data_IF_875205483851
#
_entry.id   IF_875205483851
#
_cell.length_a   1.000
_cell.length_b   1.000
_cell.length_c   1.000
_cell.angle_alpha   90.00
_cell.angle_beta   90.00
_cell.angle_gamma   90.00
#
_symmetry.space_group_name_H-M   'P 1'
#
loop_
_entity.id
_entity.type
_entity.pdbx_description
1 polymer ?
#
# COMPACT_ATOMS: atom_id res chain seq x y z
N UNK A 1 -97.83 -6.45 71.27
CA UNK A 1 -96.54 -6.35 70.44
C UNK A 1 -96.06 -5.01 70.08
N UNK A 2 -95.20 -4.39 70.75
CA UNK A 2 -94.75 -2.83 70.94
C UNK A 2 -93.26 -3.12 70.48
N UNK A 3 -92.77 -2.78 68.99
CA UNK A 3 -91.36 -2.59 68.64
C UNK A 3 -90.80 -1.64 69.16
N UNK A 4 -90.15 -1.40 70.53
CA UNK A 4 -88.82 -0.58 70.58
C UNK A 4 -87.66 -0.76 69.66
N UNK A 5 -87.93 1.12 68.81
CA UNK A 5 -86.62 1.09 68.48
C UNK A 5 -85.51 1.76 69.16
N UNK A 6 -84.28 1.47 68.78
CA UNK A 6 -83.06 1.42 69.11
C UNK A 6 -82.30 2.73 68.68
N UNK A 7 -82.00 4.06 68.75
CA UNK A 7 -81.37 4.81 67.57
C UNK A 7 -80.16 4.11 67.86
N UNK A 8 -79.57 3.70 66.51
CA UNK A 8 -77.95 3.98 66.48
C UNK A 8 -76.89 5.10 66.30
N UNK A 9 -76.32 5.26 67.05
CA UNK A 9 -75.73 6.76 67.15
C UNK A 9 -74.26 6.11 66.18
N UNK A 10 -74.37 6.88 65.45
CA UNK A 10 -73.01 6.62 64.21
C UNK A 10 -71.86 7.47 64.65
N UNK A 11 -71.01 7.31 65.65
CA UNK A 11 -69.90 8.18 65.97
C UNK A 11 -68.60 8.06 64.92
N UNK A 12 -69.28 9.59 63.93
CA UNK A 12 -68.11 9.42 62.71
C UNK A 12 -66.68 9.51 63.41
N UNK A 13 -66.02 8.86 63.82
CA UNK A 13 -64.21 8.53 64.01
C UNK A 13 -63.48 9.55 63.06
N UNK A 14 -63.53 10.51 62.49
CA UNK A 14 -62.16 10.89 61.87
C UNK A 14 -61.14 10.26 62.35
N UNK A 15 -60.71 9.57 61.28
CA UNK A 15 -59.49 9.09 61.27
C UNK A 15 -58.45 10.02 60.53
N UNK A 16 -57.89 10.89 60.80
CA UNK A 16 -56.58 11.17 59.93
C UNK A 16 -55.60 10.11 60.33
N UNK A 17 -55.84 9.47 58.42
CA UNK A 17 -54.51 8.50 58.04
C UNK A 17 -53.27 9.61 58.36
N UNK A 18 -52.54 9.78 59.05
CA UNK A 18 -51.10 9.98 59.40
C UNK A 18 -50.54 9.01 58.41
N UNK A 19 -50.04 8.97 57.37
CA UNK A 19 -49.69 8.08 56.04
C UNK A 19 -47.75 8.18 56.79
N UNK A 20 -47.67 6.96 57.59
CA UNK A 20 -46.66 6.74 58.31
C UNK A 20 -45.49 6.83 56.69
N UNK A 21 -44.62 8.18 56.65
CA UNK A 21 -43.54 7.99 55.40
C UNK A 21 -42.35 7.11 56.26
N UNK A 22 -42.05 5.78 55.74
CA UNK A 22 -41.76 5.05 56.03
C UNK A 22 -40.28 5.52 56.17
N UNK A 23 -38.79 5.23 56.93
CA UNK A 23 -37.97 5.90 57.38
C UNK A 23 -36.93 6.10 56.24
N UNK A 24 -37.53 5.12 55.09
CA UNK A 24 -36.40 4.63 53.68
C UNK A 24 -37.13 5.78 52.77
N UNK A 25 -37.81 6.52 52.96
CA UNK A 25 -38.21 7.27 52.33
C UNK A 25 -37.96 9.28 52.49
N UNK A 26 -37.11 9.09 53.54
CA UNK A 26 -36.66 10.32 53.94
C UNK A 26 -35.06 10.25 54.14
N UNK A 27 -34.61 9.06 54.15
CA UNK A 27 -33.11 8.69 54.20
C UNK A 27 -32.76 8.94 53.27
N UNK A 28 -31.23 10.64 53.28
CA UNK A 28 -30.22 10.91 52.45
C UNK A 28 -30.25 9.57 51.23
N UNK A 29 -29.87 8.61 52.14
CA UNK A 29 -29.17 6.96 51.03
C UNK A 29 -30.40 6.80 50.07
N UNK A 30 -31.70 7.37 49.91
CA UNK A 30 -32.93 7.20 48.68
C UNK A 30 -32.49 7.60 47.61
N UNK A 31 -31.77 9.17 47.75
CA UNK A 31 -31.19 9.46 46.35
C UNK A 31 -29.92 8.67 45.65
N UNK A 32 -28.94 8.09 46.22
CA UNK A 32 -27.96 7.36 46.33
C UNK A 32 -29.21 6.05 45.85
N UNK A 33 -29.59 5.11 46.37
CA UNK A 33 -30.59 4.03 45.66
C UNK A 33 -30.92 4.23 44.05
N UNK A 34 -31.71 5.27 44.25
CA UNK A 34 -32.33 5.99 43.28
C UNK A 34 -31.69 5.65 42.15
N UNK A 35 -30.16 7.12 41.68
CA UNK A 35 -29.08 7.20 41.12
C UNK A 35 -28.46 6.10 40.22
N UNK A 36 -28.43 4.82 41.69
CA UNK A 36 -27.49 3.67 41.27
C UNK A 36 -29.17 2.88 40.51
N UNK A 37 -30.01 2.72 40.67
CA UNK A 37 -31.36 1.84 39.66
C UNK A 37 -31.40 2.44 38.83
N UNK A 38 -31.03 3.91 38.31
CA UNK A 38 -30.92 4.51 36.97
C UNK A 38 -29.84 4.05 36.32
N UNK A 39 -28.74 3.98 37.57
CA UNK A 39 -27.38 3.62 36.48
C UNK A 39 -27.41 2.00 35.98
N UNK A 40 -28.26 1.24 36.87
CA UNK A 40 -28.23 0.09 36.17
C UNK A 40 -29.08 -0.08 34.82
N UNK A 41 -30.34 1.10 34.67
CA UNK A 41 -31.47 1.25 33.74
C UNK A 41 -30.66 2.08 32.72
N UNK A 42 -29.46 2.04 32.50
CA UNK A 42 -28.21 3.09 31.80
C UNK A 42 -29.16 4.53 31.26
N UNK A 43 -29.84 4.91 32.22
CA UNK A 43 -30.54 6.36 32.35
C UNK A 43 -29.35 7.00 33.19
N UNK A 44 -28.02 7.69 32.15
CA UNK A 44 -27.10 8.09 32.57
C UNK A 44 -27.41 9.56 33.16
N UNK A 45 -27.88 10.63 32.24
CA UNK A 45 -28.54 11.72 32.61
C UNK A 45 -29.23 12.02 34.22
N UNK A 46 -30.52 10.73 34.06
CA UNK A 46 -30.87 11.14 35.64
C UNK A 46 -30.17 10.33 36.70
N UNK A 47 -28.73 9.14 36.22
CA UNK A 47 -28.60 8.76 37.39
C UNK A 47 -27.63 9.90 38.11
N UNK A 48 -26.87 10.67 36.89
CA UNK A 48 -25.91 12.05 37.34
C UNK A 48 -26.93 12.81 38.58
N UNK A 49 -28.04 13.24 37.74
CA UNK A 49 -28.56 14.24 38.81
C UNK A 49 -29.32 13.36 40.24
N UNK A 50 -28.97 12.25 40.40
CA UNK A 50 -29.63 12.19 41.64
C UNK A 50 -28.29 11.52 42.26
N UNK A 51 -27.00 11.32 41.96
CA UNK A 51 -26.16 11.27 42.94
C UNK A 51 -25.28 12.72 43.01
N UNK A 52 -25.15 13.63 42.42
CA UNK A 52 -24.74 14.60 42.59
C UNK A 52 -25.82 15.38 43.57
N UNK A 53 -27.21 15.30 43.74
CA UNK A 53 -27.82 15.56 44.81
C UNK A 53 -27.65 14.76 46.16
N UNK A 54 -27.56 13.42 45.95
CA UNK A 54 -26.74 12.93 47.02
C UNK A 54 -25.66 13.48 47.96
N UNK A 55 -24.60 13.71 47.03
CA UNK A 55 -23.46 14.07 47.62
C UNK A 55 -23.44 15.35 48.81
N UNK A 56 -24.66 15.96 48.02
CA UNK A 56 -24.24 17.56 48.79
C UNK A 56 -24.66 17.09 50.35
N UNK A 57 -25.63 16.13 50.12
CA UNK A 57 -25.96 15.81 52.18
C UNK A 57 -25.42 14.17 52.68
N UNK A 58 -24.64 13.96 51.73
CA UNK A 58 -24.16 12.36 52.02
C UNK A 58 -23.05 12.56 53.05
N UNK A 59 -22.76 11.50 53.68
CA UNK A 59 -21.81 11.81 54.92
C UNK A 59 -20.86 9.98 55.00
N UNK A 60 -21.19 9.53 54.52
CA UNK A 60 -20.81 7.96 54.25
C UNK A 60 -19.50 7.85 53.07
N UNK A 61 -18.45 7.96 53.58
CA UNK A 61 -17.21 7.80 52.26
C UNK A 61 -17.28 7.07 51.22
N UNK A 62 -17.36 6.08 51.75
CA UNK A 62 -17.57 4.93 51.13
C UNK A 62 -18.90 4.85 49.89
N UNK A 63 -20.18 5.23 50.51
CA UNK A 63 -20.70 5.72 49.30
C UNK A 63 -21.06 6.81 48.59
N UNK A 64 -20.45 7.89 48.81
CA UNK A 64 -19.97 9.12 47.81
C UNK A 64 -18.57 8.48 47.15
N UNK A 65 -17.73 8.10 47.30
CA UNK A 65 -16.58 7.17 46.51
C UNK A 65 -17.37 6.33 45.38
N UNK A 66 -18.49 5.38 45.48
CA UNK A 66 -19.49 4.76 44.78
C UNK A 66 -20.22 5.71 43.86
N UNK A 67 -20.93 6.49 44.73
CA UNK A 67 -21.72 7.81 43.92
C UNK A 67 -20.45 8.21 42.48
N UNK A 68 -19.61 8.96 42.85
CA UNK A 68 -18.74 9.54 42.11
C UNK A 68 -17.91 8.28 41.14
N UNK A 69 -17.82 7.39 41.58
CA UNK A 69 -17.21 6.28 39.95
C UNK A 69 -18.93 6.40 39.11
N UNK A 70 -19.81 6.13 39.93
CA UNK A 70 -21.12 5.90 38.87
C UNK A 70 -21.50 7.03 38.01
N UNK A 71 -21.12 8.75 38.49
CA UNK A 71 -21.12 9.74 38.17
C UNK A 71 -19.88 10.16 36.45
N UNK A 72 -18.82 9.29 36.71
CA UNK A 72 -17.75 9.45 35.87
C UNK A 72 -18.08 8.45 34.99
N UNK A 73 -18.46 7.25 35.57
CA UNK A 73 -18.75 5.75 34.11
C UNK A 73 -19.51 6.38 33.42
N UNK A 74 -20.91 7.30 33.70
CA UNK A 74 -22.20 7.76 33.06
C UNK A 74 -21.40 8.94 32.06
N UNK A 75 -20.64 9.56 32.97
CA UNK A 75 -20.14 10.37 32.06
C UNK A 75 -19.46 10.03 30.84
N UNK A 76 -18.70 9.05 30.61
CA UNK A 76 -18.32 8.27 29.97
C UNK A 76 -18.60 7.44 29.11
N UNK A 77 -19.91 6.67 29.10
CA UNK A 77 -20.86 6.42 28.62
C UNK A 77 -21.83 7.11 27.67
N UNK A 78 -21.81 8.60 28.10
CA UNK A 78 -22.44 9.88 27.42
C UNK A 78 -21.46 10.09 26.11
N UNK A 79 -20.60 9.69 26.31
CA UNK A 79 -19.35 10.45 25.18
C UNK A 79 -18.93 11.98 25.72
N UNK A 80 -19.61 12.54 26.75
CA UNK A 80 -18.88 13.92 27.31
C UNK A 80 -17.48 14.36 27.02
N UNK A 81 -17.30 15.29 26.39
CA UNK A 81 -15.74 15.71 26.02
C UNK A 81 -15.11 15.88 27.14
N UNK A 82 -14.74 15.87 28.13
CA UNK A 82 -14.47 16.22 29.36
C UNK A 82 -14.40 15.28 30.29
N UNK A 83 -15.25 14.15 29.45
CA UNK A 83 -14.82 12.32 30.11
C UNK A 83 -13.52 11.74 30.81
N UNK A 84 -12.53 12.08 30.13
CA UNK A 84 -10.78 11.80 30.20
C UNK A 84 -10.19 12.49 31.63
N UNK A 85 -10.75 13.71 32.03
CA UNK A 85 -10.90 14.87 32.79
C UNK A 85 -11.35 14.06 33.79
N UNK A 86 -12.71 13.59 33.82
CA UNK A 86 -13.15 13.83 35.51
C UNK A 86 -13.14 12.00 35.35
N UNK A 87 -12.72 10.94 34.94
CA UNK A 87 -11.87 9.69 35.06
C UNK A 87 -10.69 9.84 35.86
N UNK A 88 -9.68 11.17 35.58
CA UNK A 88 -8.58 11.27 36.45
C UNK A 88 -8.73 11.71 37.32
N UNK A 89 -9.16 12.77 37.14
CA UNK A 89 -9.78 13.19 38.97
C UNK A 89 -9.98 12.34 39.80
N UNK A 90 -11.38 11.26 39.10
CA UNK A 90 -11.66 10.19 40.32
C UNK A 90 -10.50 9.77 40.66
N UNK A 91 -9.38 8.89 39.84
CA UNK A 91 -8.19 7.93 40.39
C UNK A 91 -7.44 8.98 41.23
N UNK A 92 -6.98 10.55 40.93
CA UNK A 92 -5.75 11.04 41.97
C UNK A 92 -7.00 11.58 43.17
N UNK A 93 -8.62 11.65 43.37
CA UNK A 93 -9.07 11.68 44.88
C UNK A 93 -9.80 10.24 45.41
N UNK A 94 -9.61 8.86 44.89
CA UNK A 94 -9.34 7.83 45.04
C UNK A 94 -8.74 6.67 44.28
N UNK A 95 -7.31 6.84 44.81
CA UNK A 95 -6.16 5.87 44.14
C UNK A 95 -5.73 4.62 44.70
N UNK A 96 -6.86 4.28 45.98
CA UNK A 96 -7.15 2.88 46.15
C UNK A 96 -8.03 1.96 45.87
N UNK A 97 -9.20 2.92 44.86
CA UNK A 97 -10.42 2.64 44.83
C UNK A 97 -10.41 1.22 43.82
N UNK A 98 -11.14 0.34 44.05
CA UNK A 98 -11.79 -1.12 43.91
C UNK A 98 -12.25 -0.79 42.03
N UNK A 99 -12.43 0.26 41.65
CA UNK A 99 -12.82 0.56 40.00
C UNK A 99 -12.02 1.16 39.48
N UNK A 100 -10.00 1.29 39.85
CA UNK A 100 -8.91 1.81 39.65
C UNK A 100 -9.05 1.34 38.09
N UNK A 101 -8.65 -0.10 38.44
CA UNK A 101 -8.20 -0.90 36.98
C UNK A 101 -9.30 -0.23 35.75
N UNK A 102 -10.97 -0.75 36.13
CA UNK A 102 -12.22 -0.06 35.27
C UNK A 102 -11.88 1.09 34.79
N UNK A 103 -11.80 2.27 35.67
CA UNK A 103 -11.20 3.39 35.09
C UNK A 103 -10.25 3.58 34.40
N UNK A 104 -8.87 2.70 34.69
CA UNK A 104 -7.71 2.91 33.57
C UNK A 104 -8.00 2.58 32.40
N UNK A 105 -8.95 1.45 32.22
CA UNK A 105 -9.39 0.69 30.68
C UNK A 105 -10.30 1.91 30.21
N UNK A 106 -11.43 2.33 30.94
CA UNK A 106 -12.16 3.84 30.65
C UNK A 106 -11.04 4.93 29.51
N UNK A 107 -10.34 5.06 30.43
CA UNK A 107 -9.50 6.71 30.14
C UNK A 107 -8.60 5.86 28.60
N UNK A 108 -7.95 4.70 28.94
CA UNK A 108 -7.22 4.05 27.68
C UNK A 108 -8.60 4.00 26.26
N UNK A 109 -9.89 3.47 26.45
CA UNK A 109 -10.63 3.58 25.71
C UNK A 109 -10.99 5.17 24.82
N UNK A 110 -11.21 5.85 25.70
CA UNK A 110 -11.32 7.49 24.92
C UNK A 110 -9.99 7.86 23.93
N UNK A 111 -8.82 7.38 24.51
CA UNK A 111 -7.41 7.66 24.22
C UNK A 111 -7.40 6.97 22.88
N UNK A 112 -7.93 5.56 22.71
CA UNK A 112 -7.95 4.63 21.54
C UNK A 112 -9.10 5.04 20.67
N UNK A 113 -10.17 5.63 20.59
CA UNK A 113 -11.27 6.21 20.08
C UNK A 113 -10.38 7.76 19.31
N UNK A 114 -9.98 8.42 20.00
CA UNK A 114 -9.12 9.38 19.60
C UNK A 114 -8.17 9.22 18.50
N UNK A 115 -7.43 7.86 18.47
CA UNK A 115 -6.62 7.76 17.92
C UNK A 115 -4.99 7.96 18.67
N UNK A 116 -5.29 8.51 19.48
CA UNK A 116 -3.57 8.50 20.48
C UNK A 116 -3.14 7.26 21.27
N UNK A 117 -2.90 6.12 20.35
CA UNK A 117 -2.48 5.00 20.46
C UNK A 117 -1.41 4.78 21.38
N UNK A 118 -0.25 5.75 21.99
CA UNK A 118 0.35 5.55 22.19
C UNK A 118 -0.08 5.54 24.17
N UNK A 119 -1.03 6.96 24.08
CA UNK A 119 -1.57 7.08 25.71
C UNK A 119 -2.42 5.78 25.92
N UNK A 120 -3.05 5.59 24.55
CA UNK A 120 -4.37 4.38 25.35
C UNK A 120 -3.63 3.70 25.65
N UNK A 121 -2.29 2.73 25.30
CA UNK A 121 -1.31 1.72 25.61
C UNK A 121 -0.61 1.98 26.92
N UNK A 122 -0.49 3.08 27.32
CA UNK A 122 -0.04 3.62 28.81
C UNK A 122 -1.37 3.07 29.99
N UNK A 123 -2.54 3.75 29.32
CA UNK A 123 -3.23 3.22 30.38
C UNK A 123 -3.89 1.94 30.24
N UNK A 124 -4.18 1.39 29.27
CA UNK A 124 -4.21 0.17 29.30
C UNK A 124 -3.13 -1.10 29.82
N UNK A 125 -2.31 -0.38 30.15
CA UNK A 125 -1.16 -0.82 31.02
C UNK A 125 -1.38 -1.01 32.32
N UNK A 126 -1.80 0.29 32.70
CA UNK A 126 -2.07 0.57 33.97
C UNK A 126 -3.50 0.17 34.74
N UNK A 127 -4.39 -0.71 33.78
CA UNK A 127 -5.07 -1.83 34.36
C UNK A 127 -4.96 -3.06 34.38
N UNK A 128 -5.78 -3.90 35.35
CA UNK A 128 -5.31 -5.21 35.57
C UNK A 128 -6.49 -6.03 34.81
N UNK A 129 -6.33 -6.45 33.55
CA UNK A 129 -7.37 -7.03 32.92
C UNK A 129 -8.21 -8.23 33.58
N UNK A 130 -7.71 -8.54 34.49
CA UNK A 130 -8.37 -9.91 35.42
C UNK A 130 -8.92 -9.26 36.41
N UNK A 131 -9.25 -7.82 36.66
CA UNK A 131 -9.89 -7.24 37.46
C UNK A 131 -11.18 -6.08 36.40
N UNK A 132 -11.33 -7.04 35.11
CA UNK A 132 -12.19 -6.00 34.06
C UNK A 132 -13.45 -7.25 33.84
N UNK A 133 -14.32 -6.63 33.52
CA UNK A 133 -15.68 -7.62 33.20
C UNK A 133 -14.93 -8.53 32.24
N UNK A 134 -15.89 -9.87 31.83
CA UNK A 134 -14.94 -10.29 30.52
C UNK A 134 -15.37 -9.51 29.45
N UNK A 135 -16.75 -8.85 28.64
CA UNK A 135 -16.85 -7.97 27.92
C UNK A 135 -16.00 -7.17 27.78
N UNK A 136 -15.51 -6.42 28.96
CA UNK A 136 -14.66 -5.62 28.97
C UNK A 136 -13.13 -6.22 28.56
N UNK A 137 -13.04 -7.06 29.30
CA UNK A 137 -11.22 -8.33 28.90
C UNK A 137 -11.27 -7.78 27.56
N UNK A 138 -12.24 -8.83 26.53
CA UNK A 138 -12.36 -8.69 25.41
C UNK A 138 -12.09 -7.26 24.61
N UNK A 139 -12.29 -5.76 24.79
CA UNK A 139 -12.67 -4.75 24.49
C UNK A 139 -11.05 -4.35 24.90
N UNK A 140 -10.62 -4.46 25.74
CA UNK A 140 -9.32 -4.43 26.33
C UNK A 140 -8.15 -4.88 25.68
N UNK A 141 -8.16 -6.26 24.84
CA UNK A 141 -7.11 -6.43 24.59
C UNK A 141 -7.44 -6.22 22.96
N UNK A 142 -8.94 -6.20 22.17
CA UNK A 142 -8.66 -5.90 21.23
C UNK A 142 -8.03 -4.63 21.02
N UNK A 143 -8.84 -3.52 21.67
CA UNK A 143 -8.54 -1.99 21.67
C UNK A 143 -6.47 -1.81 21.92
N UNK A 144 -5.78 -2.79 22.96
CA UNK A 144 -4.27 -2.60 23.43
C UNK A 144 -3.79 -3.16 21.59
N UNK A 145 -4.14 -4.10 21.23
CA UNK A 145 -3.61 -5.17 20.33
C UNK A 145 -3.65 -4.16 19.01
N UNK A 146 -4.87 -3.45 18.94
CA UNK A 146 -4.80 -2.15 17.99
C UNK A 146 -3.86 -1.55 18.02
N UNK A 147 -3.36 -0.55 19.14
CA UNK A 147 -3.04 0.26 19.41
C UNK A 147 -1.34 0.15 19.10
N UNK A 148 -0.85 -0.97 20.17
CA UNK A 148 -0.06 -1.85 19.06
C UNK A 148 0.45 -2.10 17.90
N UNK A 149 -0.58 -2.56 17.12
CA UNK A 149 -0.08 -2.18 16.07
C UNK A 149 0.12 -1.34 14.84
N UNK A 150 -0.64 0.14 15.57
CA UNK A 150 -0.58 1.52 14.53
C UNK A 150 0.58 2.02 15.66
N UNK A 151 1.52 1.59 16.37
CA UNK A 151 2.66 2.30 16.86
C UNK A 151 3.64 1.45 16.75
N UNK A 152 3.47 0.52 15.82
CA UNK A 152 4.50 -0.30 14.96
C UNK A 152 5.35 -1.88 15.99
N UNK A 153 4.10 -1.97 16.83
CA UNK A 153 4.73 -3.32 17.81
C UNK A 153 4.43 -4.51 17.20
N UNK A 154 4.51 -4.97 15.83
CA UNK A 154 3.38 -6.13 15.37
C UNK A 154 3.51 -7.12 15.67
N UNK A 155 4.73 -7.56 16.73
CA UNK A 155 4.62 -8.58 17.15
C UNK A 155 4.12 -9.00 18.33
N UNK A 156 4.06 -7.93 19.48
CA UNK A 156 3.38 -8.32 20.60
C UNK A 156 1.70 -7.89 20.05
N UNK A 157 1.50 -6.77 19.23
CA UNK A 157 -0.04 -6.93 18.24
C UNK A 157 -0.85 -8.51 18.40
N UNK A 158 0.29 -9.00 17.02
CA UNK A 158 -0.14 -10.17 16.51
C UNK A 158 -0.60 -11.45 17.98
N UNK A 159 0.66 -11.13 18.92
CA UNK A 159 0.21 -11.76 20.18
C UNK A 159 -1.43 -12.02 20.41
N UNK A 160 -1.87 -10.76 21.17
CA UNK A 160 -3.14 -10.30 21.61
C UNK A 160 -4.28 -10.84 20.45
N UNK A 161 -3.89 -10.33 18.98
CA UNK A 161 -4.87 -11.01 17.95
C UNK A 161 -4.82 -12.48 17.79
N UNK A 162 -4.24 -13.02 17.65
CA UNK A 162 -4.02 -14.77 17.83
C UNK A 162 -4.87 -15.27 18.89
N UNK A 163 -5.27 -14.88 20.26
CA UNK A 163 -5.55 -14.94 21.65
C UNK A 163 -6.83 -14.64 21.45
N UNK A 164 -7.58 -13.49 20.99
CA UNK A 164 -8.83 -13.08 20.59
C UNK A 164 -9.48 -13.95 19.35
N UNK A 165 -8.73 -14.27 18.71
CA UNK A 165 -8.99 -15.61 17.29
C UNK A 165 -9.10 -16.80 18.04
N UNK A 166 -9.01 -16.94 19.05
CA UNK A 166 -8.95 -18.63 19.22
C UNK A 166 -9.97 -19.02 20.50
N UNK A 167 -9.92 -17.58 21.18
CA UNK A 167 -11.23 -17.75 22.39
C UNK A 167 -12.38 -17.37 21.65
N UNK A 168 -12.26 -16.64 20.57
CA UNK A 168 -13.62 -16.77 19.76
C UNK A 168 -14.88 -15.99 20.04
N UNK A 169 -14.41 -14.96 20.55
CA UNK A 169 -15.20 -13.45 20.79
C UNK A 169 -16.52 -12.32 19.40
N UNK A 170 -16.81 -11.83 19.94
CA UNK A 170 -17.28 -11.04 18.92
C UNK A 170 -16.22 -10.09 18.32
N UNK A 171 -14.83 -9.62 18.43
CA UNK A 171 -13.78 -9.51 17.73
C UNK A 171 -13.04 -10.23 16.96
N UNK A 172 -12.97 -11.84 16.90
CA UNK A 172 -12.54 -13.05 16.42
C UNK A 172 -12.04 -12.69 14.71
N UNK A 173 -12.95 -12.31 14.06
CA UNK A 173 -13.22 -11.69 12.66
C UNK A 173 -12.43 -10.93 12.17
N UNK A 174 -12.90 -9.75 13.44
CA UNK A 174 -11.64 -8.52 13.13
C UNK A 174 -10.16 -8.98 13.32
N UNK A 175 -9.78 -9.60 14.73
CA UNK A 175 -8.49 -10.37 14.91
C UNK A 175 -8.05 -11.16 13.56
N UNK A 176 -9.07 -12.47 13.38
CA UNK A 176 -8.38 -12.85 12.18
C UNK A 176 -7.86 -11.60 11.07
N UNK A 177 -8.21 -11.36 10.27
CA UNK A 177 -7.69 -10.21 9.47
C UNK A 177 -6.59 -9.52 9.77
N UNK A 178 -6.55 -8.79 11.16
CA UNK A 178 -5.22 -8.24 12.16
C UNK A 178 -4.09 -9.25 12.02
N UNK A 179 -4.05 -10.69 12.43
CA UNK A 179 -3.12 -11.84 11.83
C UNK A 179 -2.89 -11.70 11.02
N UNK A 180 -3.53 -12.16 9.80
CA UNK A 180 -3.08 -12.33 8.13
C UNK A 180 -2.52 -11.09 7.83
N UNK A 181 -3.12 -9.64 7.75
CA UNK A 181 -2.21 -8.18 7.40
C UNK A 181 -1.41 -8.19 7.75
N UNK A 182 -0.83 -8.74 9.53
CA UNK A 182 0.53 -8.40 10.18
C UNK A 182 1.39 -9.24 9.67
N UNK A 183 0.57 -10.79 9.41
CA UNK A 183 2.04 -11.80 8.51
C UNK A 183 2.14 -11.46 7.38
N UNK A 184 0.93 -11.09 6.24
CA UNK A 184 1.47 -9.80 4.92
C UNK A 184 2.40 -9.23 5.12
N UNK A 185 2.52 -8.03 6.36
CA UNK A 185 3.21 -6.80 6.29
C UNK A 185 4.85 -7.86 6.86
N UNK A 186 4.66 -8.48 7.25
CA UNK A 186 5.93 -9.11 7.96
C UNK A 186 6.46 -10.67 6.97
N UNK A 187 5.58 -10.70 5.85
CA UNK A 187 6.42 -11.27 4.52
C UNK A 187 6.01 -12.99 5.03
N UNK A 188 5.30 -13.07 5.74
CA UNK A 188 4.41 -14.46 6.42
C UNK A 188 3.70 -14.71 5.21
N UNK A 189 4.08 -14.40 4.12
CA UNK A 189 2.77 -14.82 3.00
C UNK A 189 1.72 -16.03 3.13
N UNK A 190 2.57 -17.10 3.52
CA UNK A 190 1.49 -18.43 3.32
C UNK A 190 0.71 -18.77 4.25
N UNK A 191 0.96 -18.19 5.52
CA UNK A 191 0.72 -17.62 6.76
C UNK A 191 -0.74 -17.00 6.27
N UNK A 192 -0.40 -15.69 5.65
CA UNK A 192 -1.22 -14.88 5.87
C UNK A 192 -2.53 -15.33 4.29
N UNK A 193 -2.39 -15.89 3.66
CA UNK A 193 -3.09 -16.54 2.47
C UNK A 193 -4.28 -17.41 3.23
N UNK A 194 -4.11 -17.97 4.14
CA UNK A 194 -4.72 -19.54 4.72
C UNK A 194 -5.84 -18.45 5.32
N UNK A 195 -5.06 -17.32 5.94
CA UNK A 195 -6.69 -16.78 6.85
C UNK A 195 -7.37 -15.48 6.26
N UNK A 196 -6.82 -15.26 5.61
CA UNK A 196 -7.65 -14.68 4.17
C UNK A 196 -8.67 -15.03 3.09
N UNK A 197 -7.67 -16.47 2.61
CA UNK A 197 -8.75 -17.10 2.44
C UNK A 197 -10.01 -17.86 2.64
N UNK A 198 -9.66 -17.68 3.92
CA UNK A 198 -11.26 -18.10 4.65
C UNK A 198 -12.04 -16.52 5.40
N UNK A 199 -11.41 -15.56 5.10
CA UNK A 199 -12.09 -14.30 5.02
C UNK A 199 -12.85 -13.77 4.14
N UNK A 200 -12.05 -13.92 2.75
CA UNK A 200 -13.10 -14.31 1.56
C UNK A 200 -14.23 -14.78 1.56
N UNK A 201 -14.80 -15.87 2.19
CA UNK A 201 -16.15 -16.45 2.67
C UNK A 201 -17.12 -15.35 3.10
N UNK A 202 -16.61 -14.20 3.98
CA UNK A 202 -17.18 -13.15 4.83
C UNK A 202 -17.50 -11.73 4.01
N UNK A 203 -18.63 -11.37 3.65
CA UNK A 203 -19.08 -10.14 2.80
C UNK A 203 -18.18 -9.23 3.06
N UNK A 204 -18.02 -8.94 4.94
CA UNK A 204 -17.21 -7.63 5.46
C UNK A 204 -15.85 -7.68 5.28
N UNK A 205 -15.13 -8.56 4.99
CA UNK A 205 -13.51 -8.96 4.82
C UNK A 205 -13.47 -9.28 3.14
N UNK A 206 -14.54 -9.63 2.91
CA UNK A 206 -14.19 -10.69 1.05
C UNK A 206 -13.11 -9.36 0.25
N UNK A 207 -13.83 -7.99 -0.12
CA UNK A 207 -13.03 -7.24 -0.82
C UNK A 207 -11.49 -7.03 -0.34
N UNK A 208 -11.59 -6.55 1.02
CA UNK A 208 -9.96 -6.69 1.69
C UNK A 208 -8.85 -7.98 1.36
N UNK A 209 -9.98 -8.90 1.56
CA UNK A 209 -9.33 -10.27 1.03
C UNK A 209 -8.72 -10.83 0.09
N UNK A 210 -9.39 -10.47 -0.99
CA UNK A 210 -9.33 -10.54 -2.18
C UNK A 210 -8.08 -9.87 -2.98
N UNK A 211 -8.41 -8.38 -2.17
CA UNK A 211 -7.09 -7.79 -2.54
C UNK A 211 -5.56 -8.09 -2.10
N UNK A 212 -5.47 -8.86 -0.87
CA UNK A 212 -4.21 -9.45 -0.20
C UNK A 212 -4.12 -10.37 -0.80
N UNK A 213 -4.84 -11.17 -0.89
CA UNK A 213 -4.73 -12.50 -1.86
C UNK A 213 -4.23 -12.53 -3.13
N UNK A 214 -4.81 -11.76 -3.59
CA UNK A 214 -3.70 -10.69 -5.07
C UNK A 214 -2.61 -10.38 -5.18
N UNK A 215 -2.52 -9.75 -4.10
CA UNK A 215 -1.14 -9.17 -4.12
C UNK A 215 0.21 -9.92 -3.53
N UNK A 216 -0.28 -11.07 -2.94
CA UNK A 216 0.27 -12.50 -2.04
C UNK A 216 1.00 -13.25 -3.48
N UNK A 217 -0.14 -13.51 -3.99
CA UNK A 217 0.15 -14.08 -5.30
C UNK A 217 0.60 -13.97 -6.46
N UNK A 218 0.82 -12.36 -6.94
CA UNK A 218 1.75 -11.15 -7.29
C UNK A 218 2.85 -11.35 -7.16
N UNK A 219 3.00 -11.43 -5.75
CA UNK A 219 4.81 -11.31 -5.21
C UNK A 219 5.37 -12.46 -5.36
N UNK A 220 4.59 -14.31 -4.90
CA UNK A 220 4.90 -15.08 -5.92
C UNK A 220 5.41 -15.26 -7.08
N UNK A 221 4.96 -14.65 -7.83
CA UNK A 221 5.14 -14.50 -9.25
C UNK A 221 3.82 -15.84 -9.95
N UNK A 222 3.11 -16.21 -9.25
CA UNK A 222 1.78 -16.90 -9.15
C UNK A 222 0.55 -16.08 -10.36
N UNK A 223 1.04 -15.87 -11.22
CA UNK A 223 0.50 -15.07 -12.18
C UNK A 223 -0.85 -15.37 -12.64
N UNK A 224 -1.15 -16.34 -12.66
CA UNK A 224 -2.36 -17.12 -13.28
C UNK A 224 -3.74 -16.70 -12.22
N UNK A 225 -3.29 -17.16 -10.82
CA UNK A 225 -3.67 -16.86 -9.77
C UNK A 225 -4.01 -15.28 -9.17
N UNK A 226 -3.24 -14.56 -9.83
CA UNK A 226 -3.15 -13.18 -9.67
C UNK A 226 -4.18 -12.82 -10.91
N UNK A 227 -4.74 -13.45 -12.05
CA UNK A 227 -5.35 -12.97 -12.80
C UNK A 227 -6.79 -13.61 -12.32
N UNK A 228 -7.12 -14.67 -11.40
CA UNK A 228 -7.97 -15.15 -11.31
C UNK A 228 -8.56 -14.48 -9.95
N UNK A 229 -8.02 -14.28 -8.75
CA UNK A 229 -8.15 -13.68 -7.95
C UNK A 229 -8.83 -11.65 -8.28
N UNK A 230 -7.90 -11.17 -9.30
CA UNK A 230 -8.21 -9.85 -9.55
C UNK A 230 -9.23 -9.52 -9.71
N UNK A 231 -9.38 -10.22 -10.99
CA UNK A 231 -10.23 -10.31 -12.06
C UNK A 231 -11.58 -10.28 -11.50
N UNK A 232 -11.93 -11.26 -10.67
CA UNK A 232 -12.93 -11.70 -9.46
C UNK A 232 -12.86 -9.92 -8.70
N UNK A 233 -12.09 -9.84 -8.28
CA UNK A 233 -12.03 -8.23 -7.49
C UNK A 233 -12.90 -6.96 -8.21
N UNK A 234 -12.32 -7.10 -9.43
CA UNK A 234 -12.59 -5.68 -10.41
C UNK A 234 -13.67 -5.81 -10.46
N UNK A 235 -14.76 -7.01 -10.82
CA UNK A 235 -15.90 -7.56 -11.14
C UNK A 235 -16.83 -6.91 -9.98
N UNK A 236 -16.48 -7.77 -8.83
CA UNK A 236 -17.22 -7.57 -7.64
C UNK A 236 -17.34 -6.45 -7.13
N UNK A 237 -16.29 -5.48 -6.94
CA UNK A 237 -15.98 -4.09 -6.70
C UNK A 237 -15.53 -2.94 -7.71
N UNK A 238 -15.95 -2.58 -8.57
CA UNK A 238 -15.70 -2.00 -9.23
C UNK A 238 -15.20 -0.50 -9.09
N UNK A 239 -15.97 0.13 -8.24
CA UNK A 239 -15.49 1.15 -7.08
C UNK A 239 -14.21 1.31 -6.00
N UNK A 240 -13.59 0.14 -5.98
CA UNK A 240 -12.67 -0.28 -5.07
C UNK A 240 -11.28 0.97 -4.72
N UNK A 241 -11.24 1.61 -4.04
CA UNK A 241 -10.26 2.96 -4.15
C UNK A 241 -8.74 1.80 -4.24
N UNK A 242 -8.70 0.55 -4.11
CA UNK A 242 -7.87 -0.22 -4.31
C UNK A 242 -7.37 -0.51 -5.81
N UNK A 243 -8.00 -0.25 -6.79
CA UNK A 243 -8.61 -0.78 -8.28
C UNK A 243 -7.37 -0.43 -8.76
N UNK A 244 -6.70 0.83 -8.97
CA UNK A 244 -5.37 0.97 -9.41
C UNK A 244 -4.77 0.62 -9.21
N UNK A 245 -3.90 -0.24 -7.73
CA UNK A 245 -3.34 -1.05 -7.59
C UNK A 245 -3.65 -2.42 -8.48
N UNK A 246 -4.36 -2.74 -8.29
CA UNK A 246 -4.95 -4.20 -9.04
C UNK A 246 -4.97 -4.44 -10.65
N UNK A 247 -5.35 -2.53 -10.75
CA UNK A 247 -4.77 -2.81 -12.55
C UNK A 247 -3.65 -3.01 -12.84
N UNK A 248 -2.64 -2.38 -12.15
CA UNK A 248 -1.12 -2.89 -12.17
C UNK A 248 -0.52 -3.73 -12.36
N UNK A 249 -1.37 -4.49 -11.14
CA UNK A 249 -0.71 -6.14 -10.71
C UNK A 249 -1.07 -7.29 -12.17
N UNK A 250 -2.44 -6.59 -12.03
CA UNK A 250 -3.17 -7.16 -13.58
C UNK A 250 -2.47 -7.56 -14.95
N UNK A 251 -2.18 -5.87 -15.38
CA UNK A 251 -1.21 -5.67 -16.39
C UNK A 251 -0.01 -6.51 -16.25
N UNK A 252 1.01 -6.37 -15.33
CA UNK A 252 2.10 -7.04 -14.98
C UNK A 252 1.99 -8.31 -14.95
N UNK A 253 0.96 -9.50 -14.69
CA UNK A 253 0.46 -10.80 -14.94
C UNK A 253 0.12 -10.98 -16.37
N UNK A 254 -0.69 -10.42 -17.00
CA UNK A 254 -1.06 -10.37 -18.24
C UNK A 254 0.40 -10.26 -19.45
N UNK A 255 0.82 -9.83 -19.11
CA UNK A 255 1.86 -9.39 -19.36
C UNK A 255 3.28 -10.73 -19.81
N UNK A 256 3.38 -10.97 -18.34
CA UNK A 256 4.54 -12.18 -17.95
C UNK A 256 3.45 -13.62 -18.46
N UNK A 257 2.16 -13.83 -18.41
CA UNK A 257 1.34 -14.27 -18.99
C UNK A 257 1.45 -14.42 -21.11
N UNK A 258 2.12 -13.72 -21.63
CA UNK A 258 1.90 -13.26 -22.95
C UNK A 258 1.02 -12.88 -23.45
N UNK A 259 -0.17 -12.33 -22.57
CA UNK A 259 -1.32 -12.17 -23.28
C UNK A 259 -1.33 -10.42 -23.51
N UNK A 260 -0.75 -9.84 -24.05
CA UNK A 260 -0.33 -8.20 -24.51
C UNK A 260 -1.79 -7.40 -24.85
N UNK A 261 -2.97 -8.22 -25.34
CA UNK A 261 -3.64 -7.48 -25.41
C UNK A 261 -4.87 -6.96 -23.94
N UNK A 262 -4.57 -7.65 -23.06
CA UNK A 262 -5.46 -7.77 -21.67
C UNK A 262 -3.76 -6.70 -20.53
N UNK A 263 -2.71 -7.11 -20.94
CA UNK A 263 -1.75 -6.10 -20.31
C UNK A 263 -2.22 -4.96 -20.63
N UNK A 264 -2.13 -4.52 -22.11
CA UNK A 264 -2.12 -3.31 -22.58
C UNK A 264 -3.54 -2.62 -21.81
N UNK A 265 -4.27 -2.81 -21.83
CA UNK A 265 -5.65 -2.60 -21.38
C UNK A 265 -5.61 -2.38 -19.91
N UNK A 266 -5.17 -3.45 -18.88
CA UNK A 266 -4.71 -3.11 -17.76
C UNK A 266 -3.55 -1.93 -17.12
N UNK A 267 -2.61 -1.98 -18.05
CA UNK A 267 -1.90 -1.03 -17.55
C UNK A 267 -2.09 0.49 -18.17
N UNK A 268 -3.14 0.18 -19.15
CA UNK A 268 -3.56 1.87 -19.61
C UNK A 268 -4.60 2.25 -18.75
N UNK A 269 -5.33 1.62 -17.89
CA UNK A 269 -6.27 1.76 -16.72
C UNK A 269 -5.28 2.32 -15.64
N UNK A 270 -4.65 1.69 -15.13
CA UNK A 270 -3.73 2.21 -14.58
C UNK A 270 -3.24 2.94 -14.37
N UNK A 271 -1.95 3.70 -15.74
CA UNK A 271 -1.62 4.94 -16.23
C UNK A 271 -2.73 6.15 -15.83
N UNK A 272 -3.43 6.33 -16.62
CA UNK A 272 -4.49 6.64 -16.03
C UNK A 272 -5.39 7.10 -14.74
N UNK A 273 -5.14 6.29 -14.04
CA UNK A 273 -5.66 6.19 -12.31
C UNK A 273 -4.71 6.47 -11.75
N UNK A 274 -3.55 7.21 -12.39
CA UNK A 274 -2.22 8.00 -11.05
C UNK A 274 -1.14 8.99 -11.89
N UNK A 275 -0.97 9.82 -11.06
CA UNK A 275 -0.02 10.89 -11.45
C UNK A 275 0.85 10.72 -11.05
N UNK A 276 1.20 9.73 -11.10
CA UNK A 276 2.56 9.29 -10.43
C UNK A 276 3.20 8.01 -10.92
N UNK A 277 2.58 6.98 -12.25
CA UNK A 277 2.90 5.49 -12.59
C UNK A 277 4.08 5.54 -12.83
N UNK A 278 4.58 3.90 -12.27
CA UNK A 278 6.23 3.56 -11.48
C UNK A 278 6.55 3.23 -13.58
N UNK A 279 7.74 3.65 -13.38
CA UNK A 279 8.63 3.33 -14.23
C UNK A 279 8.56 1.98 -15.35
N UNK A 280 8.67 1.06 -14.43
CA UNK A 280 9.14 0.02 -14.62
C UNK A 280 7.42 -0.51 -15.61
N UNK A 281 6.26 -0.43 -15.12
CA UNK A 281 5.17 -0.87 -15.70
C UNK A 281 4.86 0.05 -17.17
N UNK A 282 5.15 2.02 -16.95
CA UNK A 282 5.06 2.53 -17.87
C UNK A 282 5.97 1.83 -19.93
N UNK A 283 7.28 1.08 -18.64
CA UNK A 283 8.11 0.55 -19.75
C UNK A 283 7.16 -0.86 -20.24
N UNK A 284 6.50 -2.00 -19.30
CA UNK A 284 5.84 -2.70 -19.99
C UNK A 284 4.57 -2.09 -20.81
N UNK A 285 4.20 -0.99 -20.67
CA UNK A 285 3.27 -0.70 -21.35
C UNK A 285 3.72 -0.35 -22.72
N UNK A 286 4.70 0.59 -22.55
CA UNK A 286 5.14 0.77 -23.92
C UNK A 286 5.77 -0.03 -24.61
N UNK A 287 6.35 -1.53 -24.35
CA UNK A 287 6.92 -2.52 -25.17
C UNK A 287 5.38 -3.22 -25.46
N UNK A 288 4.43 -3.21 -24.79
CA UNK A 288 3.36 -4.15 -25.43
C UNK A 288 2.70 -3.05 -26.42
N UNK A 289 2.48 -1.79 -26.31
CA UNK A 289 2.28 -0.48 -27.59
C UNK A 289 3.23 -0.75 -28.45
N UNK A 290 4.67 -0.90 -28.79
CA UNK A 290 5.30 -1.39 -29.39
C UNK A 290 5.31 -2.84 -30.02
N UNK A 291 5.26 -4.11 -29.82
CA UNK A 291 4.47 -5.16 -30.24
C UNK A 291 3.03 -4.84 -30.90
N UNK A 292 2.41 -4.34 -30.33
CA UNK A 292 0.95 -4.35 -31.10
C UNK A 292 0.96 -3.39 -32.40
N UNK A 293 2.26 -2.27 -32.66
CA UNK A 293 2.45 -1.55 -33.82
C UNK A 293 1.86 -0.23 -33.53
N UNK A 294 1.44 -0.02 -32.40
CA UNK A 294 1.09 1.23 -32.24
C UNK A 294 2.24 2.07 -31.13
N UNK A 295 3.23 2.40 -32.24
CA UNK A 295 4.75 3.16 -32.23
C UNK A 295 4.39 4.72 -31.68
N UNK A 296 3.49 5.34 -31.85
CA UNK A 296 3.31 6.76 -31.14
C UNK A 296 2.69 6.71 -29.66
N UNK A 297 1.99 5.50 -29.40
CA UNK A 297 1.57 5.41 -27.70
C UNK A 297 2.86 5.04 -27.01
N UNK A 298 3.94 3.79 -27.52
CA UNK A 298 4.63 3.00 -27.20
C UNK A 298 5.89 4.14 -26.81
N UNK A 299 6.21 5.46 -28.15
CA UNK A 299 6.86 6.52 -27.84
C UNK A 299 6.68 7.32 -26.34
N UNK A 300 5.33 7.43 -26.19
CA UNK A 300 4.09 8.32 -25.22
C UNK A 300 5.25 7.65 -23.45
N UNK A 301 4.85 6.17 -23.53
CA UNK A 301 5.07 5.43 -22.61
C UNK A 301 6.78 5.21 -22.15
N UNK A 302 7.24 4.92 -23.25
CA UNK A 302 8.76 4.75 -23.11
C UNK A 302 9.73 6.30 -22.72
N UNK A 303 9.36 7.46 -23.42
CA UNK A 303 9.81 8.72 -23.11
C UNK A 303 8.98 9.20 -21.60
N UNK A 304 8.17 8.43 -21.12
CA UNK A 304 8.27 8.93 -19.59
C UNK A 304 9.09 7.70 -18.78
N UNK A 305 9.73 7.03 -18.99
CA UNK A 305 10.72 5.59 -18.50
C UNK A 305 12.33 6.36 -18.70
N UNK A 306 12.28 6.88 -19.21
CA UNK A 306 14.16 7.26 -18.95
C UNK A 306 14.14 8.50 -18.65
N UNK A 307 14.35 8.41 -16.93
CA UNK A 307 14.22 9.74 -16.35
C UNK A 307 15.69 9.38 -14.89
N UNK A 308 16.19 8.24 -15.64
CA UNK A 308 17.36 7.88 -14.86
C UNK A 308 18.28 7.28 -15.41
N UNK A 309 19.54 7.18 -15.32
CA UNK A 309 20.61 6.28 -16.23
C UNK A 309 20.79 4.92 -15.25
N UNK A 310 20.19 3.96 -15.85
CA UNK A 310 20.33 2.67 -15.37
C UNK A 310 19.77 1.60 -16.87
N UNK A 311 19.87 0.49 -16.27
CA UNK A 311 19.35 -0.69 -17.49
C UNK A 311 17.90 -0.60 -18.12
N UNK A 312 17.31 0.18 -17.32
CA UNK A 312 15.74 0.25 -17.59
C UNK A 312 15.91 1.31 -18.51
N UNK A 313 16.57 2.38 -18.58
CA UNK A 313 16.53 3.48 -19.35
C UNK A 313 17.04 3.05 -20.26
N UNK A 314 18.36 2.47 -20.52
CA UNK A 314 18.82 1.58 -21.57
C UNK A 314 17.76 0.80 -22.69
N UNK A 315 17.10 0.45 -22.22
CA UNK A 315 16.35 -0.70 -22.63
C UNK A 315 15.11 0.21 -23.32
N UNK A 316 14.67 0.87 -22.81
CA UNK A 316 13.86 1.77 -23.02
C UNK A 316 14.26 2.76 -24.06
N UNK A 317 15.60 3.10 -24.31
CA UNK A 317 15.93 3.86 -25.65
C UNK A 317 16.01 3.06 -26.65
N UNK A 318 16.67 1.83 -26.72
CA UNK A 318 16.38 1.06 -27.46
C UNK A 318 14.87 0.65 -28.17
N UNK A 319 14.09 0.52 -27.94
CA UNK A 319 12.65 0.65 -27.94
C UNK A 319 12.04 1.97 -28.67
N UNK A 320 12.38 2.80 -27.81
CA UNK A 320 12.11 4.62 -28.48
C UNK A 320 12.88 4.60 -30.11
N UNK A 321 13.76 4.09 -29.74
CA UNK A 321 14.49 4.19 -31.44
C UNK A 321 14.11 3.34 -32.15
N UNK A 322 13.84 1.86 -32.01
CA UNK A 322 12.95 0.93 -32.90
C UNK A 322 11.58 1.90 -33.24
N UNK A 323 10.74 2.67 -32.34
CA UNK A 323 9.51 3.07 -32.52
C UNK A 323 9.41 4.32 -33.22
N UNK A 324 10.81 5.06 -33.38
CA UNK A 324 10.53 6.70 -33.84
C UNK A 324 10.79 5.93 -35.66
N UNK A 325 11.83 4.86 -35.76
CA UNK A 325 12.27 4.04 -36.95
C UNK A 325 10.54 3.93 -37.56
N UNK A 326 10.02 3.21 -36.56
CA UNK A 326 8.85 2.52 -37.48
C UNK A 326 7.72 3.82 -37.71
N UNK A 327 8.29 4.89 -37.16
CA UNK A 327 7.54 6.21 -37.29
C UNK A 327 7.86 7.50 -38.27
N UNK A 328 8.97 7.09 -39.34
CA UNK A 328 9.99 7.25 -40.11
C UNK A 328 11.04 8.75 -39.66
N UNK A 329 10.88 8.59 -37.87
CA UNK A 329 11.33 10.20 -37.53
C UNK A 329 12.88 9.20 -37.09
N UNK A 330 13.89 9.85 -38.19
CA UNK A 330 15.36 9.34 -38.08
C UNK A 330 15.90 9.93 -37.29
N UNK A 331 15.55 11.04 -37.01
CA UNK A 331 16.45 12.23 -36.29
C UNK A 331 16.14 11.81 -34.85
N UNK A 332 14.71 12.06 -34.46
CA UNK A 332 14.64 11.34 -32.70
C UNK A 332 14.84 9.73 -32.14
N UNK A 333 15.08 8.64 -33.50
CA UNK A 333 15.19 7.26 -33.59
C UNK A 333 17.20 7.48 -33.47
N UNK A 334 18.08 8.16 -33.84
CA UNK A 334 19.34 8.57 -33.67
C UNK A 334 19.69 8.42 -32.37
N UNK A 335 19.27 9.57 -31.75
CA UNK A 335 18.74 9.92 -30.45
C UNK A 335 18.98 9.48 -29.69
N UNK A 336 18.07 8.57 -30.04
CA UNK A 336 16.95 7.06 -28.82
C UNK A 336 18.75 6.31 -28.93
N UNK A 337 18.94 5.78 -30.19
CA UNK A 337 19.84 4.72 -30.06
C UNK A 337 21.52 4.98 -29.88
N UNK A 338 21.82 6.62 -29.63
CA UNK A 338 23.18 7.44 -29.35
C UNK A 338 22.79 6.72 -27.86
N UNK A 339 21.71 7.27 -26.75
CA UNK A 339 21.55 7.09 -25.67
C UNK A 339 21.57 5.66 -25.08
N UNK A 340 21.05 4.81 -26.07
CA UNK A 340 20.74 3.57 -25.68
C UNK A 340 22.70 3.00 -26.00
N UNK A 341 23.20 3.08 -26.95
CA UNK A 341 24.77 2.73 -27.34
C UNK A 341 25.89 3.32 -26.52
N UNK A 342 25.21 4.77 -26.05
CA UNK A 342 26.49 4.94 -24.83
C UNK A 342 26.11 4.90 -23.33
N UNK A 343 25.34 3.78 -23.03
CA UNK A 343 25.15 3.08 -21.83
C UNK A 343 25.45 1.84 -21.66
N UNK A 344 26.19 1.08 -20.98
CA UNK A 344 27.16 -0.03 -20.71
C UNK A 344 26.40 -0.84 -19.82
N UNK A 345 25.27 -0.82 -19.07
CA UNK A 345 24.50 -1.93 -18.14
C UNK A 345 24.26 -3.18 -19.39
N UNK A 346 23.71 -3.01 -19.78
CA UNK A 346 23.29 -4.59 -21.02
C UNK A 346 24.29 -4.49 -22.45
N UNK A 347 25.28 -5.27 -22.68
CA UNK A 347 25.51 -5.16 -23.52
C UNK A 347 24.96 -5.58 -25.07
N UNK A 348 24.63 -6.44 -24.55
CA UNK A 348 23.39 -6.87 -25.98
C UNK A 348 22.68 -5.83 -26.34
N UNK A 349 22.08 -5.25 -25.80
CA UNK A 349 20.98 -3.99 -25.76
C UNK A 349 22.60 -2.68 -26.62
N UNK A 350 23.61 -2.69 -25.84
CA UNK A 350 24.53 -1.50 -26.56
C UNK A 350 24.34 -1.96 -27.63
N UNK A 351 25.26 -3.40 -28.11
CA UNK A 351 25.63 -4.10 -29.55
C UNK A 351 24.23 -3.55 -30.95
N UNK A 352 23.04 -3.64 -29.81
CA UNK A 352 22.21 -3.83 -31.14
C UNK A 352 22.23 -2.14 -31.52
N UNK A 353 21.88 -1.44 -30.43
CA UNK A 353 21.74 0.27 -29.94
C UNK A 353 22.58 0.81 -31.25
N UNK A 354 24.32 0.40 -30.96
CA UNK A 354 25.28 1.12 -31.52
C UNK A 354 25.65 0.83 -33.08
N UNK A 355 24.98 -0.30 -33.18
CA UNK A 355 24.55 -1.15 -35.07
C UNK A 355 24.12 -0.22 -35.83
N UNK A 356 22.69 -0.14 -35.18
CA UNK A 356 21.59 0.72 -35.38
C UNK A 356 21.61 2.79 -35.69
N UNK A 357 22.26 3.06 -34.74
CA UNK A 357 22.73 4.18 -34.74
C UNK A 357 23.72 4.72 -35.89
N UNK A 358 24.52 3.64 -35.97
CA UNK A 358 26.28 3.90 -37.03
C UNK A 358 25.14 3.74 -37.93
N UNK A 359 24.69 2.96 -38.89
CA UNK A 359 23.59 2.58 -39.95
C UNK A 359 22.82 4.25 -39.94
N UNK A 360 22.40 4.80 -39.25
CA UNK A 360 21.39 6.22 -39.42
C UNK A 360 22.21 6.83 -39.75
N UNK A 361 23.38 7.12 -38.84
CA UNK A 361 24.24 8.02 -39.33
C UNK A 361 24.89 7.99 -40.90
N UNK A 362 25.38 6.74 -41.46
CA UNK A 362 25.79 6.19 -42.36
C UNK A 362 24.50 6.45 -43.30
N UNK A 363 23.12 6.50 -43.21
CA UNK A 363 22.16 6.42 -44.00
C UNK A 363 21.58 8.20 -44.62
N UNK A 364 22.23 8.52 -43.80
CA UNK A 364 21.77 10.36 -43.50
C UNK A 364 23.20 10.81 -43.86
N UNK A 365 24.63 10.72 -43.91
CA UNK A 365 25.35 11.59 -43.90
C UNK A 365 25.92 11.87 -45.12
N UNK A 366 25.96 13.11 -45.63
CA UNK A 366 25.96 13.64 -46.91
C UNK A 366 28.00 13.13 -47.66
N UNK A 367 28.66 12.79 -46.66
CA UNK A 367 29.96 12.66 -46.88
C UNK A 367 30.50 10.92 -46.41
N UNK A 368 30.91 10.43 -47.31
CA UNK A 368 31.44 9.06 -47.49
C UNK A 368 32.01 8.61 -45.95
N UNK A 369 32.90 9.32 -45.38
CA UNK A 369 33.97 9.40 -44.37
C UNK A 369 33.43 10.31 -43.59
N UNK A 370 33.00 9.97 -42.18
CA UNK A 370 32.88 10.71 -41.41
C UNK A 370 32.80 9.88 -39.77
N UNK A 371 31.34 10.41 -38.69
CA UNK A 371 31.01 9.80 -37.89
C UNK A 371 30.95 8.49 -37.58
N UNK A 372 30.28 8.55 -38.93
CA UNK A 372 30.07 7.07 -38.90
C UNK A 372 30.72 5.26 -39.35
N UNK A 373 31.76 6.12 -39.60
CA UNK A 373 32.67 5.06 -39.57
C UNK A 373 33.50 5.02 -38.71
N UNK A 374 33.85 6.22 -37.26
CA UNK A 374 34.70 6.15 -36.15
C UNK A 374 33.45 5.00 -35.49
N UNK A 375 32.07 4.96 -35.56
CA UNK A 375 31.57 3.99 -34.95
C UNK A 375 31.26 2.63 -35.16
N UNK A 376 31.37 2.91 -36.46
CA UNK A 376 31.46 0.84 -36.96
C UNK A 376 32.80 0.69 -36.81
N UNK A 377 34.06 1.33 -36.47
CA UNK A 377 35.39 1.41 -35.58
C UNK A 377 35.23 0.69 -34.56
N UNK A 378 34.66 1.64 -33.83
CA UNK A 378 34.77 0.86 -32.77
C UNK A 378 33.72 0.07 -32.07
N UNK A 379 32.17 -0.17 -32.87
CA UNK A 379 31.30 -1.42 -33.01
C UNK A 379 32.35 -2.73 -32.95
N UNK A 380 33.16 -2.78 -33.88
CA UNK A 380 34.27 -4.19 -34.35
C UNK A 380 35.25 -4.26 -33.52
N UNK A 381 35.40 -3.37 -32.46
CA UNK A 381 36.40 -3.67 -31.98
C UNK A 381 35.60 -4.31 -30.49
N UNK A 382 34.61 -3.60 -29.79
CA UNK A 382 33.78 -3.84 -28.77
C UNK A 382 32.74 -5.28 -28.81
N UNK A 383 32.92 -5.46 -30.05
CA UNK A 383 32.31 -6.30 -30.61
C UNK A 383 32.32 -7.39 -31.82
N UNK A 384 33.55 -7.77 -31.63
CA UNK A 384 34.41 -8.58 -33.18
C UNK A 384 33.26 -9.85 -33.25
N UNK A 385 32.44 -10.63 -32.58
CA UNK A 385 31.68 -11.51 -32.70
C UNK A 385 30.30 -11.60 -32.77
N UNK A 386 30.17 -10.07 -33.46
CA UNK A 386 28.49 -9.60 -33.52
C UNK A 386 27.80 -10.23 -34.79
N UNK A 387 26.68 -10.71 -34.36
CA UNK A 387 26.28 -11.09 -35.85
C UNK A 387 25.52 -10.31 -36.65
N UNK A 388 26.24 -8.33 -36.63
CA UNK A 388 25.84 -7.45 -37.56
C UNK A 388 27.40 -7.21 -38.29
N UNK A 389 28.46 -7.94 -37.42
CA UNK A 389 29.76 -8.00 -37.56
C UNK A 389 30.24 -7.96 -39.11
N UNK A 390 30.15 -9.02 -39.92
CA UNK A 390 30.06 -9.12 -41.63
C UNK A 390 29.55 -7.85 -42.10
N UNK A 391 28.27 -7.60 -41.85
CA UNK A 391 27.57 -6.18 -42.40
C UNK A 391 28.08 -5.22 -42.05
N UNK A 392 28.96 -4.83 -40.87
CA UNK A 392 29.62 -3.27 -40.74
C UNK A 392 30.89 -4.09 -41.67
N UNK A 393 31.80 -4.63 -41.40
CA UNK A 393 32.80 -4.90 -42.65
C UNK A 393 32.54 -4.35 -43.56
N UNK A 394 31.24 -4.73 -44.18
CA UNK A 394 31.08 -4.90 -45.63
C UNK A 394 30.37 -2.92 -45.92
N UNK A 395 29.92 -2.95 -44.84
CA UNK A 395 29.74 -0.95 -45.36
C UNK A 395 30.85 -0.15 -44.67
N UNK A 396 31.92 -0.90 -43.98
CA UNK A 396 33.23 -0.27 -43.93
C UNK A 396 34.10 0.10 -45.37
N UNK A 397 34.15 -1.11 -45.92
CA UNK A 397 34.87 -1.91 -47.19
C UNK A 397 33.98 -0.35 -48.37
N UNK A 398 33.01 -0.54 -48.46
CA UNK A 398 32.21 0.34 -49.60
C UNK A 398 33.01 1.53 -49.36
N UNK A 399 32.34 2.37 -48.16
CA UNK A 399 32.80 3.89 -47.62
C UNK A 399 34.71 3.92 -48.14
N UNK A 400 35.36 2.86 -47.49
CA UNK A 400 36.77 2.98 -48.13
C UNK A 400 37.22 2.77 -49.45
N UNK A 401 36.83 2.37 -50.29
CA UNK A 401 36.97 2.18 -51.61
C UNK A 401 36.34 3.16 -52.47
N UNK A 402 35.10 4.23 -51.92
CA UNK A 402 34.76 5.02 -52.52
C UNK A 402 35.30 6.29 -52.32
N UNK A 403 35.84 6.38 -51.12
CA UNK A 403 36.69 7.43 -50.87
C UNK A 403 38.04 7.99 -51.83
N UNK A 404 38.09 9.09 -51.59
CA UNK A 404 39.58 9.68 -52.43
C UNK A 404 40.79 10.02 -51.11
N UNK A 405 39.79 9.43 -49.72
CA UNK A 405 40.80 10.35 -48.75
C UNK A 405 41.63 9.07 -48.29
N UNK A 406 42.64 8.33 -49.22
CA UNK A 406 43.39 7.03 -48.88
C UNK A 406 44.07 6.96 -47.75
N UNK A 407 44.61 8.08 -47.13
CA UNK A 407 45.36 7.98 -45.92
C UNK A 407 44.70 8.00 -44.61
N UNK A 408 43.35 8.90 -44.81
CA UNK A 408 42.36 8.48 -43.79
C UNK A 408 42.09 7.16 -43.82
N UNK A 409 41.74 6.43 -44.85
CA UNK A 409 40.89 5.18 -44.90
C UNK A 409 42.19 4.30 -44.13
N UNK A 410 43.36 4.20 -44.67
CA UNK A 410 44.37 3.66 -44.11
C UNK A 410 44.64 3.42 -42.87
N UNK A 411 44.43 4.65 -42.33
CA UNK A 411 44.53 4.96 -40.60
C UNK A 411 43.36 4.33 -39.94
N UNK A 412 41.79 4.41 -40.47
CA UNK A 412 40.93 3.82 -40.07
C UNK A 412 41.20 2.25 -39.99
N UNK A 413 41.26 1.62 -40.87
CA UNK A 413 41.88 0.33 -41.34
C UNK A 413 42.62 -0.04 -40.50
N UNK A 414 43.71 0.67 -39.64
CA UNK A 414 44.63 0.04 -38.88
C UNK A 414 44.15 0.50 -37.58
N UNK A 415 43.05 0.82 -37.28
CA UNK A 415 42.44 1.00 -35.59
C UNK A 415 41.98 -0.27 -35.33
N UNK A 416 41.22 -1.33 -36.34
CA UNK A 416 39.85 -2.34 -36.03
C UNK A 416 41.24 -3.62 -35.92
N UNK A 417 41.18 -4.04 -34.91
CA UNK A 417 41.68 -5.07 -33.85
C UNK A 417 41.55 -6.21 -34.89
N UNK A 418 40.57 -6.83 -35.30
CA UNK A 418 40.60 -7.91 -36.06
C UNK A 418 39.65 -7.62 -37.18
N UNK A 419 40.47 -6.86 -38.14
CA UNK A 419 40.32 -7.08 -39.72
C UNK A 419 39.87 -8.25 -40.25
N UNK A 420 38.44 -8.12 -41.22
CA UNK A 420 38.18 -9.25 -42.02
C UNK A 420 39.24 -8.96 -43.65
N UNK A 421 39.04 -10.55 -44.48
CA UNK A 421 39.69 -10.61 -45.18
C UNK A 421 39.25 -9.62 -46.52
N UNK A 422 37.76 -9.58 -46.44
CA UNK A 422 37.85 -8.17 -47.72
C UNK A 422 37.83 -7.00 -46.92
N UNK A 423 38.12 -6.62 -45.46
CA UNK A 423 38.75 -4.58 -45.28
C UNK A 423 40.69 -5.69 -45.39
N UNK A 424 41.28 -6.75 -45.33
CA UNK A 424 42.49 -6.73 -45.98
C UNK A 424 42.73 -6.19 -47.12
N UNK A 425 41.95 -7.10 -48.04
CA UNK A 425 41.88 -7.06 -49.40
C UNK A 425 41.35 -5.45 -49.92
N UNK A 426 41.05 -4.64 -49.09
CA UNK A 426 40.69 -3.15 -49.60
C UNK A 426 41.77 -2.61 -49.04
N UNK A 427 42.30 -2.31 -48.04
CA UNK A 427 43.76 -1.75 -47.58
C UNK A 427 45.04 -2.18 -48.48
N UNK A 428 44.86 -2.98 -49.12
CA UNK A 428 45.70 -3.71 -50.35
C UNK A 428 45.93 -2.88 -51.58
N UNK A 429 44.62 -2.37 -51.81
CA UNK A 429 44.14 -1.41 -52.86
C UNK A 429 44.48 0.23 -52.49
N UNK A 430 43.84 0.23 -51.60
CA UNK A 430 44.25 1.61 -50.16
C UNK A 430 46.00 1.73 -50.74
N UNK A 431 47.11 0.74 -50.62
CA UNK A 431 48.08 0.92 -50.10
C UNK A 431 48.46 0.90 -52.03
N UNK A 432 48.08 0.21 -52.44
CA UNK A 432 48.33 0.17 -54.17
C UNK A 432 48.10 1.86 -54.80
N UNK A 433 46.91 2.36 -54.14
CA UNK A 433 46.48 4.06 -54.39
C UNK A 433 47.37 4.59 -54.39
N UNK A 434 48.23 4.71 -52.61
CA UNK A 434 48.53 5.94 -51.72
C UNK A 434 50.17 5.83 -53.30
N UNK A 435 50.90 4.43 -53.03
CA UNK A 435 52.24 4.38 -53.58
C UNK A 435 52.10 4.74 -55.20
N UNK A 436 50.97 4.50 -55.82
CA UNK A 436 50.72 5.06 -57.33
C UNK A 436 50.49 6.83 -57.03
N UNK A 437 49.79 7.26 -56.22
CA UNK A 437 50.19 8.85 -55.89
C UNK A 437 51.32 8.96 -55.41
N UNK A 438 51.86 8.55 -54.55
CA UNK A 438 53.46 9.19 -54.69
C UNK A 438 54.26 8.93 -55.55
N UNK A 439 53.95 8.40 -56.20
CA UNK A 439 55.31 8.03 -57.91
C UNK A 439 54.87 9.28 -58.62
N UNK A 440 53.41 9.73 -58.57
CA UNK A 440 53.17 10.36 -59.79
C UNK A 440 53.16 12.04 -59.50
N UNK A 441 53.30 12.38 -58.27
CA UNK A 441 53.75 13.82 -57.40
C UNK A 441 55.29 13.72 -57.58
#
# INVERSE_FOLDING_TARGET
MKRILIPLCLVVGSHVASGQRSYQFEAPDRLFIEGKELFSLKNYPGCIDKLEAYKQHAKDADLIQEADYMIVYAAYEQGRPNADELLKDYLEDYPASRHSDEVNFLIGSIHFERGEYQKAIFWFNESDIDMLSPEQQEAYSFRLAYSLLQTGEMDKARGYFSRIQQIGTKYREASTYYVAYIDYATGKYNNALVEFSRLKEMPDYREQSLYYITQIYFIQNKYEKVVSEGEELLSSYPNSKNNSEVYRILGNSYYHLGNQDKATNMLSKYVSSTDSPLRGDLYILGVCYFNKGNYSSAVNALSQTVRENDALSQNAYLYLGQSYLKLKDKNNARMAFEAAATSSFDKQIQEVAMFNYALLIHETAFTGFGESVTIFEDFLNDFPNSQYADKVNDYLVEVYLTTKNYQATLNSINKINHPSTKMLEAKQDILFQLGTQAFTN
#
